data_IF_738788277657
#
_entry.id   IF_738788277657
#
_cell.length_a   1.000
_cell.length_b   1.000
_cell.length_c   1.000
_cell.angle_alpha   90.00
_cell.angle_beta   90.00
_cell.angle_gamma   90.00
#
_symmetry.space_group_name_H-M   'P 1'
#
loop_
_entity.id
_entity.type
_entity.pdbx_description
1 polymer ?
#
# COMPACT_ATOMS: atom_id res chain seq x y z
N UNK A 1 -8.14 -30.54 -11.77
CA UNK A 1 -8.07 -31.38 -10.42
C UNK A 1 -7.31 -30.13 -9.09
N UNK A 2 -7.74 -29.64 -8.08
CA UNK A 2 -7.16 -28.94 -7.96
C UNK A 2 -7.76 -29.26 -6.21
N UNK A 3 -6.87 -30.14 -5.22
CA UNK A 3 -7.63 -31.30 -4.49
C UNK A 3 -5.56 -31.74 -4.03
N UNK A 4 -4.88 -30.73 -2.98
CA UNK A 4 -4.37 -31.17 -1.85
C UNK A 4 -2.87 -30.07 -1.59
N UNK A 5 -3.14 -29.39 -0.31
CA UNK A 5 -2.44 -29.43 0.76
C UNK A 5 -2.81 -28.37 1.56
N UNK A 6 -4.28 -29.44 2.09
CA UNK A 6 -4.80 -28.40 3.57
C UNK A 6 -3.69 -29.18 4.63
N UNK A 7 -2.44 -28.21 4.79
CA UNK A 7 -1.20 -28.95 6.30
C UNK A 7 -2.11 -28.64 7.07
N UNK A 8 -3.10 -29.64 7.91
CA UNK A 8 -3.53 -29.29 9.20
C UNK A 8 -2.28 -28.47 9.94
N UNK A 9 -2.95 -27.56 10.30
CA UNK A 9 -1.78 -26.38 11.58
C UNK A 9 -1.75 -27.50 12.57
N UNK A 10 -1.08 -27.87 13.01
CA UNK A 10 -0.81 -29.04 14.13
C UNK A 10 0.53 -28.21 14.99
N UNK A 11 -0.15 -27.42 15.90
CA UNK A 11 0.31 -27.09 17.22
C UNK A 11 2.27 -27.52 17.33
N UNK A 12 2.73 -26.11 16.58
CA UNK A 12 3.90 -26.00 17.03
C UNK A 12 4.06 -24.58 16.08
N UNK A 13 3.45 -23.28 16.17
CA UNK A 13 3.45 -22.37 14.90
C UNK A 13 4.52 -21.35 14.81
N UNK A 14 5.10 -21.25 14.16
CA UNK A 14 5.78 -19.80 13.93
C UNK A 14 4.58 -18.58 14.42
N UNK A 15 5.33 -17.78 14.85
CA UNK A 15 4.28 -16.33 15.41
C UNK A 15 3.43 -15.76 14.09
N UNK A 16 2.43 -15.70 14.24
CA UNK A 16 1.25 -15.13 13.16
C UNK A 16 1.12 -13.95 13.14
N UNK A 17 1.12 -12.76 12.19
CA UNK A 17 0.86 -11.16 12.36
C UNK A 17 0.02 -11.36 11.11
N UNK A 18 -1.09 -10.12 11.49
CA UNK A 18 -2.35 -9.89 11.02
C UNK A 18 -1.56 -7.80 10.47
N UNK A 19 -1.29 -8.05 9.30
CA UNK A 19 -0.96 -6.52 8.76
C UNK A 19 -2.61 -6.18 8.54
N UNK A 20 -3.10 -5.16 8.67
CA UNK A 20 -3.94 -4.64 8.18
C UNK A 20 -3.67 -2.83 7.98
N UNK A 21 -4.16 -2.49 6.22
CA UNK A 21 -3.78 -1.14 5.80
C UNK A 21 -5.42 -0.61 5.35
N UNK A 22 -5.71 0.31 5.99
CA UNK A 22 -7.09 0.65 5.93
C UNK A 22 -6.78 1.93 4.99
N UNK A 23 -6.91 1.71 3.42
CA UNK A 23 -6.68 3.16 2.91
C UNK A 23 -8.39 3.10 2.44
N UNK A 24 -8.35 4.91 1.34
CA UNK A 24 -9.85 5.31 0.98
C UNK A 24 -10.52 4.19 0.01
N UNK A 25 -9.98 3.66 -0.44
CA UNK A 25 -10.68 2.73 -1.87
C UNK A 25 -10.75 1.28 -1.17
N UNK A 26 -10.08 0.74 -0.52
CA UNK A 26 -9.58 -0.68 -0.24
C UNK A 26 -8.82 -0.48 1.08
N UNK A 27 -9.46 -2.04 2.21
CA UNK A 27 -8.71 -2.34 3.10
C UNK A 27 -7.95 -3.61 2.59
N UNK A 28 -6.21 -3.23 2.91
CA UNK A 28 -5.54 -4.44 1.95
C UNK A 28 -5.39 -5.19 3.59
N UNK A 29 -5.11 -6.49 3.35
CA UNK A 29 -4.92 -7.50 4.68
C UNK A 29 -3.92 -8.69 4.61
N UNK A 30 -2.70 -8.60 5.23
CA UNK A 30 -1.18 -9.51 5.08
C UNK A 30 -1.53 -10.22 6.12
N UNK A 31 -1.23 -11.98 5.97
CA UNK A 31 -0.83 -12.32 7.19
C UNK A 31 0.29 -12.75 6.92
N UNK A 32 0.75 -12.66 7.67
CA UNK A 32 2.39 -12.61 7.86
C UNK A 32 2.69 -14.57 8.57
N UNK A 33 3.74 -14.98 8.15
CA UNK A 33 4.32 -16.49 8.89
C UNK A 33 5.76 -16.19 8.97
N UNK A 34 6.29 -16.25 10.18
CA UNK A 34 7.66 -16.18 10.40
C UNK A 34 8.44 -14.81 9.54
N UNK A 35 7.77 -14.11 9.77
CA UNK A 35 8.29 -12.50 8.60
C UNK A 35 8.20 -12.71 7.25
N UNK A 36 7.35 -13.85 6.69
CA UNK A 36 6.87 -14.15 5.22
C UNK A 36 5.21 -13.70 4.86
N UNK A 37 5.30 -13.44 3.95
CA UNK A 37 3.91 -12.89 3.48
C UNK A 37 3.28 -14.19 2.89
N UNK A 38 2.42 -14.88 3.63
CA UNK A 38 1.69 -16.21 3.40
C UNK A 38 0.35 -15.83 2.69
N UNK A 39 -0.63 -14.37 3.02
CA UNK A 39 -1.66 -14.75 2.20
C UNK A 39 -1.84 -13.13 2.31
N UNK A 40 -2.87 -12.99 1.18
CA UNK A 40 -3.12 -11.45 1.01
C UNK A 40 -5.16 -11.54 0.99
N UNK A 41 -5.51 -10.62 1.27
CA UNK A 41 -6.81 -10.13 1.13
C UNK A 41 -6.98 -8.62 0.85
N UNK A 42 -7.84 -8.98 0.33
CA UNK A 42 -8.33 -7.45 -0.17
C UNK A 42 -10.15 -6.84 0.05
N UNK A 43 -10.67 -5.83 0.98
CA UNK A 43 -11.96 -5.64 1.06
C UNK A 43 -12.12 -4.13 0.65
N UNK A 44 -13.28 -3.97 -0.14
CA UNK A 44 -13.65 -2.50 -0.18
C UNK A 44 -13.92 -1.65 0.77
N UNK A 45 -13.39 -0.67 1.11
CA UNK A 45 -13.68 0.21 1.90
C UNK A 45 -15.03 0.76 2.05
N UNK A 46 -16.16 0.92 2.86
CA UNK A 46 -17.11 1.25 2.94
C UNK A 46 -17.65 2.08 4.41
N UNK A 47 -18.02 2.96 4.30
CA UNK A 47 -17.91 4.21 5.71
C UNK A 47 -19.52 3.49 6.32
N UNK A 48 -20.14 2.99 5.44
CA UNK A 48 -21.74 2.75 5.92
C UNK A 48 -21.82 1.10 6.88
N UNK A 49 -20.35 0.48 6.58
CA UNK A 49 -20.59 -1.10 7.27
C UNK A 49 -20.49 -0.88 8.46
N UNK A 50 -20.63 -1.69 9.66
CA UNK A 50 -21.09 -2.07 10.82
C UNK A 50 -19.75 -3.01 11.11
N UNK A 51 -19.34 -2.75 12.29
CA UNK A 51 -18.53 -3.67 13.05
C UNK A 51 -18.86 -5.18 12.55
N UNK A 52 -19.81 -5.35 12.93
CA UNK A 52 -20.53 -7.12 12.69
C UNK A 52 -20.63 -7.68 11.16
N UNK A 53 -21.05 -6.79 10.29
CA UNK A 53 -20.16 -6.93 8.90
C UNK A 53 -18.90 -7.06 8.65
N UNK A 54 -18.07 -5.78 8.74
CA UNK A 54 -16.45 -5.94 8.83
C UNK A 54 -15.50 -7.40 9.55
N UNK A 55 -16.82 -7.48 10.78
CA UNK A 55 -16.39 -8.85 11.63
C UNK A 55 -16.53 -10.38 10.44
N UNK A 56 -17.24 -10.45 10.08
CA UNK A 56 -17.79 -11.49 9.15
C UNK A 56 -17.35 -11.78 7.78
N UNK A 57 -17.17 -10.60 7.62
CA UNK A 57 -16.63 -10.75 6.26
C UNK A 57 -15.00 -10.90 6.26
N UNK A 58 -14.55 -10.59 7.19
CA UNK A 58 -12.82 -10.83 7.63
C UNK A 58 -12.82 -11.97 7.95
N UNK A 59 -14.24 -12.73 8.80
CA UNK A 59 -14.15 -14.05 9.41
C UNK A 59 -14.03 -15.09 7.90
N UNK A 60 -15.12 -15.04 6.75
CA UNK A 60 -15.25 -15.64 6.16
C UNK A 60 -13.90 -15.66 5.34
N UNK A 61 -13.38 -14.41 4.92
CA UNK A 61 -11.83 -14.34 4.12
C UNK A 61 -11.04 -15.11 5.01
N UNK A 62 -11.02 -15.07 5.95
CA UNK A 62 -10.02 -16.13 6.68
C UNK A 62 -10.25 -17.16 6.42
N UNK A 63 -11.52 -17.53 6.50
CA UNK A 63 -11.99 -19.34 6.78
C UNK A 63 -11.78 -19.66 5.51
N UNK A 64 -11.99 -18.55 4.10
CA UNK A 64 -11.45 -19.00 2.84
C UNK A 64 -9.92 -19.52 2.24
N UNK A 65 -9.17 -18.92 3.24
CA UNK A 65 -8.20 -19.05 2.71
C UNK A 65 -7.41 -20.47 4.27
N UNK A 66 -8.26 -20.65 4.50
CA UNK A 66 -7.72 -21.94 5.73
C UNK A 66 -7.47 -21.10 6.68
N UNK A 67 -7.15 -20.46 7.59
CA UNK A 67 -6.92 -19.50 8.33
C UNK A 67 -7.54 -19.64 9.49
N UNK A 68 -7.43 -20.27 10.82
CA UNK A 68 -7.93 -20.31 12.19
C UNK A 68 -7.69 -19.11 13.05
N UNK A 69 -8.70 -18.00 13.13
CA UNK A 69 -8.40 -16.74 13.93
C UNK A 69 -7.34 -16.89 15.38
N UNK A 70 -7.86 -18.33 15.50
CA UNK A 70 -6.85 -18.93 16.83
C UNK A 70 -4.88 -18.78 16.66
N UNK A 71 -4.90 -18.67 15.25
CA UNK A 71 -3.36 -18.91 14.91
C UNK A 71 -2.63 -17.51 14.89
N UNK A 72 -3.31 -16.46 14.70
CA UNK A 72 -2.86 -15.22 14.73
C UNK A 72 -2.38 -14.89 16.08
N UNK A 73 -0.93 -14.08 15.89
CA UNK A 73 -0.62 -14.23 17.76
C UNK A 73 -0.54 -12.57 17.66
N UNK A 74 -0.77 -11.27 16.41
CA UNK A 74 -0.23 -10.14 16.40
C UNK A 74 -1.16 -9.60 15.45
N UNK A 75 -1.42 -7.73 15.56
CA UNK A 75 -2.67 -7.72 14.79
C UNK A 75 -1.19 -5.99 14.79
N UNK A 76 -0.92 -5.40 13.63
CA UNK A 76 -0.76 -4.23 13.48
C UNK A 76 -1.70 -3.23 12.36
N UNK A 77 -2.08 -2.30 12.52
CA UNK A 77 -2.92 -1.60 11.76
C UNK A 77 -2.10 -0.24 11.53
N UNK A 78 -2.50 0.03 10.22
CA UNK A 78 -2.54 1.36 9.41
C UNK A 78 -3.78 2.03 8.68
N UNK A 79 -4.53 3.16 9.13
CA UNK A 79 -5.31 3.59 8.80
C UNK A 79 -4.96 5.13 8.23
N UNK A 80 -6.09 5.79 6.89
CA UNK A 80 -5.74 6.96 6.53
C UNK A 80 -7.19 7.11 6.46
N UNK A 81 -8.21 6.33 7.36
CA UNK A 81 -9.56 6.44 7.22
C UNK A 81 -10.83 6.42 8.51
N UNK A 82 -10.36 7.45 9.02
CA UNK A 82 -10.48 7.70 10.90
C UNK A 82 -11.70 7.01 10.77
N UNK A 83 -12.95 7.26 9.60
CA UNK A 83 -14.20 6.72 10.03
C UNK A 83 -14.53 5.31 9.77
N UNK A 84 -13.59 4.97 9.36
CA UNK A 84 -13.52 3.45 9.16
C UNK A 84 -13.12 2.51 10.30
N UNK A 85 -11.93 3.15 10.90
CA UNK A 85 -10.76 2.51 11.96
C UNK A 85 -11.36 2.19 12.56
N UNK A 86 -12.44 2.80 13.52
CA UNK A 86 -12.82 2.30 15.08
C UNK A 86 -13.89 1.03 14.92
N UNK A 87 -14.40 0.69 13.55
CA UNK A 87 -15.54 -0.19 13.24
C UNK A 87 -14.34 -1.51 13.19
N UNK A 88 -13.50 -0.87 12.27
CA UNK A 88 -12.67 -2.30 11.90
C UNK A 88 -11.83 -2.58 13.41
N UNK A 89 -11.16 -1.97 13.83
CA UNK A 89 -10.93 -2.12 14.90
C UNK A 89 -11.67 -2.73 15.82
N UNK A 90 -12.77 -2.81 16.01
CA UNK A 90 -13.82 -3.17 17.07
C UNK A 90 -13.65 -5.01 16.46
N UNK A 91 -13.56 -5.21 15.28
CA UNK A 91 -14.13 -5.81 14.67
C UNK A 91 -13.24 -6.95 14.72
N UNK A 92 -11.85 -6.98 14.17
CA UNK A 92 -10.58 -7.47 15.13
C UNK A 92 -10.34 -8.26 16.40
N UNK A 93 -10.51 -7.17 17.39
CA UNK A 93 -10.76 -7.20 18.48
C UNK A 93 -12.24 -8.67 19.01
N UNK A 94 -13.10 -8.27 18.40
CA UNK A 94 -13.74 -9.22 18.38
C UNK A 94 -13.48 -10.68 17.58
N UNK A 95 -13.12 -10.65 16.94
CA UNK A 95 -12.60 -11.99 16.03
C UNK A 95 -11.45 -12.77 16.65
N UNK A 96 -10.29 -12.29 17.15
CA UNK A 96 -9.23 -12.70 17.35
C UNK A 96 -8.75 -12.44 18.92
N UNK A 97 -9.31 -11.55 19.93
CA UNK A 97 -9.56 -11.01 21.43
C UNK A 97 -7.68 -10.86 21.60
N UNK A 98 -6.98 -10.23 20.26
CA UNK A 98 -5.80 -9.70 20.43
C UNK A 98 -5.82 -8.11 20.87
N UNK A 99 -4.54 -7.44 21.08
CA UNK A 99 -4.54 -5.60 21.19
C UNK A 99 -4.01 -6.01 19.47
N UNK A 100 -4.14 -4.51 19.28
CA UNK A 100 -3.81 -3.75 18.03
C UNK A 100 -3.21 -2.79 18.50
N UNK A 101 -2.02 -3.02 17.57
CA UNK A 101 -0.64 -2.15 17.46
C UNK A 101 -1.32 -1.26 16.26
N UNK A 102 -1.94 0.13 16.35
CA UNK A 102 -1.71 1.10 15.47
C UNK A 102 -0.76 2.41 15.09
N UNK A 103 -0.34 2.05 13.84
CA UNK A 103 0.91 2.61 13.37
C UNK A 103 0.15 4.59 13.37
N UNK A 104 0.84 5.44 14.14
CA UNK A 104 0.54 6.84 14.33
C UNK A 104 2.16 7.39 15.17
N UNK A 105 1.67 8.54 15.37
CA UNK A 105 3.15 9.28 16.21
C UNK A 105 3.44 8.87 17.39
N UNK A 106 4.43 8.76 17.62
CA UNK A 106 5.55 8.34 18.96
C UNK A 106 5.67 6.63 18.36
N UNK A 107 5.41 5.83 17.42
CA UNK A 107 5.35 4.53 16.95
C UNK A 107 7.16 4.43 16.48
N UNK A 108 7.60 3.31 16.83
CA UNK A 108 9.27 2.89 16.89
C UNK A 108 8.83 2.70 15.22
N UNK A 109 9.59 2.95 14.08
CA UNK A 109 9.56 3.59 12.94
C UNK A 109 10.86 2.32 12.59
N UNK A 110 11.99 2.39 13.64
CA UNK A 110 13.05 2.10 12.82
C UNK A 110 13.53 2.73 12.08
N UNK A 111 13.19 4.08 11.44
CA UNK A 111 14.66 5.08 10.69
C UNK A 111 13.47 6.72 10.97
N UNK A 112 15.09 7.32 10.60
CA UNK A 112 14.40 8.98 10.88
C UNK A 112 13.18 9.72 10.29
N UNK A 113 12.55 10.14 10.67
CA UNK A 113 11.42 10.68 9.95
C UNK A 113 11.94 12.54 9.36
N UNK A 114 12.12 13.06 8.67
CA UNK A 114 13.18 14.30 8.27
C UNK A 114 11.80 14.99 7.70
N UNK A 115 10.28 15.10 7.99
CA UNK A 115 9.57 16.04 7.21
C UNK A 115 9.14 16.95 8.62
N UNK A 116 8.27 18.47 8.17
CA UNK A 116 8.33 19.49 9.17
C UNK A 116 6.90 18.82 10.96
N UNK A 117 6.39 18.41 10.17
CA UNK A 117 5.56 17.63 11.43
C UNK A 117 5.58 16.49 11.09
N UNK A 118 6.50 15.72 11.44
CA UNK A 118 6.06 14.01 11.80
C UNK A 118 4.19 13.99 11.65
N UNK A 119 3.75 14.36 12.79
CA UNK A 119 2.29 14.10 13.24
C UNK A 119 1.30 14.28 12.27
N UNK A 120 1.65 14.89 11.02
CA UNK A 120 0.47 14.81 10.22
C UNK A 120 0.89 14.19 9.12
N UNK A 121 2.09 13.02 8.92
CA UNK A 121 2.42 12.23 8.09
C UNK A 121 1.63 11.15 7.98
N UNK A 122 0.99 10.40 6.60
CA UNK A 122 -0.19 9.58 6.57
C UNK A 122 0.48 8.00 7.16
N UNK A 123 0.08 7.35 7.82
CA UNK A 123 0.56 5.91 8.39
C UNK A 123 0.64 5.25 7.24
N UNK A 124 0.59 5.44 6.05
CA UNK A 124 0.67 4.73 4.75
C UNK A 124 1.88 4.87 4.16
N UNK A 125 2.42 6.18 4.44
CA UNK A 125 3.92 6.77 3.62
C UNK A 125 4.54 6.06 4.66
N UNK A 126 4.76 6.24 6.18
CA UNK A 126 5.38 5.39 6.96
C UNK A 126 5.89 3.97 7.01
N UNK A 127 4.18 3.42 6.76
CA UNK A 127 4.22 1.87 6.13
C UNK A 127 5.17 1.91 4.90
N UNK A 128 4.82 2.31 3.76
CA UNK A 128 5.83 2.81 2.56
C UNK A 128 7.42 2.56 2.18
N UNK A 129 7.42 3.42 3.18
CA UNK A 129 8.95 3.71 3.54
C UNK A 129 9.63 3.04 4.29
N UNK A 130 9.03 1.79 5.69
CA UNK A 130 9.62 0.92 6.23
C UNK A 130 9.25 -0.50 5.29
N UNK A 131 8.79 -0.27 4.75
CA UNK A 131 8.68 -1.81 3.28
C UNK A 131 9.57 -1.37 2.04
N UNK A 132 9.78 -0.26 1.87
CA UNK A 132 10.97 0.20 0.87
C UNK A 132 11.97 -0.18 1.54
N UNK A 133 12.31 -0.09 2.81
CA UNK A 133 13.84 -0.16 3.44
C UNK A 133 13.91 -1.61 3.89
N UNK A 134 12.93 -2.49 3.85
CA UNK A 134 13.10 -3.94 4.06
C UNK A 134 13.15 -4.51 2.60
N UNK A 135 12.32 -4.21 1.71
CA UNK A 135 12.21 -4.43 0.20
C UNK A 135 13.17 -4.39 -0.84
N UNK A 136 13.97 -2.87 -1.07
CA UNK A 136 14.86 -2.40 -1.53
C UNK A 136 15.86 -1.91 -1.01
N UNK A 137 16.17 -1.34 0.08
CA UNK A 137 17.18 -0.57 1.05
C UNK A 137 17.12 0.55 0.96
N UNK A 138 18.09 1.33 1.11
CA UNK A 138 18.36 2.57 1.16
C UNK A 138 19.74 3.16 0.52
N UNK A 139 20.10 4.04 -0.46
CA UNK A 139 18.39 5.33 -0.52
C UNK A 139 17.40 4.53 -1.43
N UNK A 140 16.19 5.11 -1.49
CA UNK A 140 15.10 4.63 -2.68
C UNK A 140 13.72 5.69 -2.80
N UNK A 141 13.54 6.06 -3.77
CA UNK A 141 12.03 6.60 -4.28
C UNK A 141 10.98 5.49 -4.21
N UNK A 142 9.80 5.66 -3.59
CA UNK A 142 9.04 5.01 -3.51
C UNK A 142 7.45 5.53 -4.42
N UNK A 143 6.88 5.35 -5.12
CA UNK A 143 5.68 5.45 -5.39
C UNK A 143 4.58 4.63 -5.55
N UNK A 144 3.27 4.61 -4.53
CA UNK A 144 2.04 4.58 -4.25
C UNK A 144 1.08 5.02 -5.62
N UNK A 145 0.72 3.79 -5.99
CA UNK A 145 -0.26 4.70 -7.43
C UNK A 145 -1.83 3.96 -6.64
N UNK A 146 -2.19 4.63 -5.60
CA UNK A 146 -3.08 3.78 -5.11
C UNK A 146 -4.51 5.19 -5.56
N UNK A 147 -5.25 5.57 -4.81
CA UNK A 147 -6.42 6.58 -4.91
C UNK A 147 -5.96 7.71 -5.00
N UNK A 148 -5.16 8.29 -4.53
CA UNK A 148 -3.85 9.42 -4.90
C UNK A 148 -2.46 8.53 -4.96
N UNK A 149 -1.78 9.21 -5.93
CA UNK A 149 -0.70 8.47 -6.37
C UNK A 149 0.22 9.44 -5.24
N UNK A 150 1.04 9.40 -4.67
CA UNK A 150 2.29 9.66 -3.72
C UNK A 150 3.67 8.96 -4.45
N UNK A 151 4.44 10.20 -4.63
CA UNK A 151 5.99 9.99 -4.52
C UNK A 151 6.99 9.98 -3.64
N UNK A 152 7.40 9.49 -2.67
CA UNK A 152 8.24 9.63 -1.41
C UNK A 152 9.90 9.31 -1.59
N UNK A 153 10.45 10.18 -0.88
CA UNK A 153 11.87 9.63 -0.92
C UNK A 153 12.52 9.29 0.56
N UNK A 154 13.63 8.39 0.25
CA UNK A 154 14.42 8.00 1.55
C UNK A 154 15.55 8.08 1.19
N UNK A 155 16.64 8.80 2.15
CA UNK A 155 17.56 8.66 1.82
C UNK A 155 18.65 8.08 2.23
N UNK A 156 19.77 8.31 1.60
CA UNK A 156 21.17 6.92 1.90
C UNK A 156 21.15 6.71 3.51
N UNK A 157 20.88 7.36 4.72
CA UNK A 157 20.74 7.30 6.06
C UNK A 157 19.49 6.30 6.40
N UNK A 158 18.90 5.80 5.76
CA UNK A 158 17.03 5.45 5.69
C UNK A 158 16.22 6.49 6.09
N UNK A 159 16.48 7.94 6.50
CA UNK A 159 15.65 8.57 6.39
C UNK A 159 14.55 9.11 5.74
N UNK A 160 13.71 9.42 5.85
CA UNK A 160 12.29 9.90 5.11
C UNK A 160 12.80 11.19 5.01
N UNK A 161 12.65 11.98 3.64
CA UNK A 161 12.85 12.96 3.66
C UNK A 161 11.21 14.06 2.63
N UNK A 162 10.15 12.98 2.78
CA UNK A 162 9.22 13.42 2.32
C UNK A 162 8.77 13.59 0.69
N UNK A 163 8.03 14.21 0.10
CA UNK A 163 7.49 13.77 -1.64
C UNK A 163 6.37 14.76 -1.67
N UNK A 164 5.58 14.11 -2.50
CA UNK A 164 4.62 14.80 -2.98
C UNK A 164 3.24 13.43 -3.30
N UNK A 165 2.19 14.39 -3.47
CA UNK A 165 0.74 13.63 -3.49
C UNK A 165 0.53 14.19 -4.60
N UNK A 166 -0.25 13.28 -5.28
CA UNK A 166 -0.44 13.73 -6.64
C UNK A 166 -1.92 13.18 -7.06
N UNK A 167 -3.12 13.47 -7.47
CA UNK A 167 -3.98 12.67 -8.14
C UNK A 167 -4.28 11.27 -8.71
N UNK A 168 -4.49 10.36 -8.09
CA UNK A 168 -4.36 9.29 -8.78
C UNK A 168 -4.85 8.85 -10.33
N UNK A 169 -4.38 7.92 -11.22
CA UNK A 169 -4.83 7.52 -12.57
C UNK A 169 -6.30 7.46 -12.29
N UNK A 170 -7.23 6.61 -11.68
CA UNK A 170 -8.70 6.54 -11.69
C UNK A 170 -9.00 7.79 -11.36
N UNK A 171 -8.79 8.63 -9.93
CA UNK A 171 -9.15 9.59 -9.77
C UNK A 171 -9.45 10.89 -10.99
N UNK A 172 -7.87 10.74 -11.75
CA UNK A 172 -7.83 11.96 -13.02
C UNK A 172 -8.39 11.49 -14.00
N UNK A 173 -8.61 10.07 -14.37
CA UNK A 173 -9.57 9.93 -15.42
C UNK A 173 -11.10 10.71 -14.83
N UNK A 174 -11.50 10.20 -13.83
CA UNK A 174 -13.27 10.42 -13.00
C UNK A 174 -12.84 11.90 -13.19
N UNK A 175 -11.72 12.51 -12.97
CA UNK A 175 -12.24 14.64 -12.43
C UNK A 175 -12.11 15.05 -14.51
N UNK A 176 -11.51 14.00 -15.52
CA UNK A 176 -11.91 14.56 -16.72
C UNK A 176 -13.36 14.17 -17.04
N UNK A 177 -13.56 13.34 -17.05
CA UNK A 177 -15.34 12.95 -17.28
C UNK A 177 -16.57 13.85 -16.24
N UNK A 178 -15.85 14.35 -15.54
CA UNK A 178 -17.20 15.91 -15.00
C UNK A 178 -17.06 16.90 -16.43
N UNK A 179 -15.98 16.93 -16.78
CA UNK A 179 -16.20 17.84 -18.41
C UNK A 179 -17.79 17.14 -19.17
N UNK A 180 -18.06 18.44 -19.97
CA UNK A 180 -19.18 18.22 -20.89
C UNK A 180 -18.36 17.72 -22.62
N UNK A 181 -18.80 16.26 -22.69
CA UNK A 181 -18.52 15.73 -23.77
C UNK A 181 -17.65 14.56 -23.42
N UNK A 182 -16.79 14.42 -22.34
CA UNK A 182 -15.82 13.69 -22.21
C UNK A 182 -16.44 11.95 -21.42
N UNK A 183 -16.14 10.89 -22.34
CA UNK A 183 -16.90 9.80 -21.74
C UNK A 183 -15.45 9.42 -20.20
N UNK A 184 -16.53 8.39 -19.82
CA UNK A 184 -16.27 7.78 -18.36
C UNK A 184 -15.47 6.58 -18.75
N UNK A 185 -14.01 6.64 -18.19
CA UNK A 185 -13.06 5.59 -18.53
C UNK A 185 -12.15 5.08 -17.29
N UNK A 186 -11.89 3.67 -17.38
CA UNK A 186 -11.69 2.98 -16.63
C UNK A 186 -9.64 2.80 -17.06
N UNK A 187 -8.89 2.70 -16.28
CA UNK A 187 -7.35 2.52 -16.82
C UNK A 187 -7.26 1.13 -17.23
N UNK A 188 -6.55 1.53 -18.37
CA UNK A 188 -6.88 -0.52 -19.31
C UNK A 188 -4.79 -0.35 -18.74
N UNK A 189 -4.54 -1.89 -19.52
CA UNK A 189 -2.87 -2.18 -19.38
C UNK A 189 -2.08 -1.45 -21.09
N UNK A 190 -2.24 -1.42 -21.91
CA UNK A 190 -1.60 -0.25 -22.88
C UNK A 190 -2.23 0.64 -23.69
N UNK A 191 -1.29 1.53 -23.59
CA UNK A 191 -1.90 3.30 -24.43
C UNK A 191 -0.70 3.71 -24.89
N UNK A 192 -1.32 3.81 -25.88
CA UNK A 192 -0.66 4.51 -27.15
C UNK A 192 -0.01 6.01 -26.69
N UNK A 193 1.23 6.25 -27.17
CA UNK A 193 1.99 7.59 -26.73
C UNK A 193 0.80 8.82 -27.27
N UNK A 194 0.31 8.29 -28.44
CA UNK A 194 -0.28 9.59 -29.39
C UNK A 194 -1.99 8.77 -29.59
N UNK A 195 -3.21 9.53 -28.56
CA UNK A 195 -4.17 9.08 -29.16
C UNK A 195 -4.68 9.68 -30.27
N UNK A 196 -6.14 8.87 -31.06
CA UNK A 196 -6.47 9.09 -32.24
C UNK A 196 -8.31 9.02 -31.98
N UNK A 197 -8.47 9.05 -30.95
CA UNK A 197 -10.03 9.44 -30.36
C UNK A 197 -9.68 10.19 -29.12
N UNK A 198 -11.25 10.88 -28.73
CA UNK A 198 -10.86 11.36 -27.08
C UNK A 198 -10.95 10.39 -26.06
N UNK A 199 -11.28 9.07 -26.23
CA UNK A 199 -10.73 8.31 -24.85
C UNK A 199 -9.14 7.99 -25.09
N UNK A 200 -8.60 7.47 -26.01
CA UNK A 200 -7.57 7.03 -25.91
C UNK A 200 -6.48 8.78 -25.80
N UNK A 201 -6.89 9.51 -26.52
CA UNK A 201 -5.80 11.00 -25.82
C UNK A 201 -6.05 11.09 -24.34
N UNK A 202 -7.44 11.17 -23.56
CA UNK A 202 -7.40 10.83 -22.42
C UNK A 202 -6.43 10.18 -21.65
N UNK A 203 -6.49 8.54 -22.18
CA UNK A 203 -5.80 7.80 -21.64
C UNK A 203 -4.18 7.63 -21.93
N UNK A 204 -4.41 7.65 -23.05
CA UNK A 204 -2.05 8.60 -23.05
C UNK A 204 -1.96 9.98 -22.32
N UNK A 205 -3.01 10.87 -22.04
CA UNK A 205 -2.80 12.46 -20.97
C UNK A 205 -2.75 11.63 -19.78
N UNK A 206 -3.21 10.84 -18.70
CA UNK A 206 -3.44 10.35 -17.59
C UNK A 206 -2.26 9.31 -17.54
N UNK A 207 -2.12 8.10 -18.11
CA UNK A 207 -1.67 6.91 -17.52
C UNK A 207 -0.03 7.12 -18.41
N UNK A 208 0.24 7.75 -19.36
CA UNK A 208 1.49 8.22 -19.51
C UNK A 208 1.46 9.03 -18.86
N UNK A 209 0.89 10.23 -19.42
CA UNK A 209 1.84 11.34 -18.40
C UNK A 209 2.04 11.64 -16.75
N UNK A 210 0.93 10.43 -16.12
CA UNK A 210 1.46 10.26 -14.75
C UNK A 210 3.28 9.06 -14.73
N UNK A 211 3.27 8.40 -15.89
CA UNK A 211 4.75 7.83 -15.40
C UNK A 211 5.97 8.71 -16.19
N UNK A 212 5.54 9.46 -16.76
CA UNK A 212 6.59 10.61 -17.33
C UNK A 212 6.93 11.87 -16.12
N UNK A 213 5.97 11.55 -15.44
CA UNK A 213 5.64 12.84 -13.76
C UNK A 213 6.20 12.33 -12.88
N UNK A 214 6.49 11.03 -12.48
CA UNK A 214 6.75 10.05 -11.73
C UNK A 214 8.24 9.85 -11.63
N UNK A 215 8.58 9.76 -13.34
CA UNK A 215 9.86 9.27 -13.90
C UNK A 215 10.90 10.80 -13.52
N UNK A 216 10.37 11.59 -13.76
CA UNK A 216 10.73 13.11 -14.21
C UNK A 216 11.00 13.66 -12.50
N UNK A 217 9.38 13.12 -11.29
CA UNK A 217 9.95 13.62 -9.66
C UNK A 217 11.28 13.02 -9.42
N UNK A 218 11.41 11.46 -10.18
CA UNK A 218 12.24 10.74 -8.89
C UNK A 218 13.83 11.52 -9.86
N UNK A 219 14.05 11.38 -11.15
CA UNK A 219 15.23 12.19 -10.98
C UNK A 219 15.44 13.40 -10.51
N UNK A 220 14.37 14.10 -10.19
CA UNK A 220 14.73 15.65 -10.01
C UNK A 220 14.91 15.15 -8.06
N UNK A 221 14.19 14.01 -6.96
CA UNK A 221 14.68 13.86 -6.15
C UNK A 221 16.12 12.98 -6.16
N UNK A 222 16.22 12.09 -6.74
CA UNK A 222 18.01 12.18 -7.19
C UNK A 222 19.02 13.15 -6.90
N UNK A 223 18.81 14.30 -8.31
CA UNK A 223 19.64 15.10 -7.70
C UNK A 223 19.54 15.89 -6.53
N UNK A 224 18.13 16.54 -6.26
CA UNK A 224 17.96 17.10 -4.76
C UNK A 224 18.49 16.89 -3.34
N UNK A 225 18.88 15.43 -3.66
CA UNK A 225 19.05 14.44 -2.48
C UNK A 225 20.15 13.83 -2.53
N UNK A 226 20.97 14.26 -3.74
CA UNK A 226 22.63 13.83 -4.29
C UNK A 226 22.22 12.13 -4.03
N UNK A 227 21.41 11.69 -4.40
CA UNK A 227 21.36 10.19 -4.48
C UNK A 227 21.94 9.43 -5.96
N UNK A 228 22.59 8.53 -5.73
CA UNK A 228 23.17 7.76 -6.58
C UNK A 228 22.35 7.14 -7.59
N UNK A 229 22.75 7.28 -8.86
CA UNK A 229 22.01 7.04 -10.40
C UNK A 229 21.18 5.79 -10.38
N UNK A 230 22.03 4.73 -9.36
CA UNK A 230 21.31 3.33 -9.29
C UNK A 230 20.23 3.31 -8.23
N UNK A 231 19.95 4.43 -7.87
CA UNK A 231 18.47 4.72 -6.74
C UNK A 231 17.84 3.94 -6.99
N UNK A 232 17.14 2.73 -6.65
CA UNK A 232 15.64 2.29 -6.34
C UNK A 232 14.33 3.09 -6.51
N UNK A 233 13.51 3.05 -7.65
CA UNK A 233 12.29 3.29 -7.53
C UNK A 233 11.22 2.15 -7.55
N UNK A 234 10.86 2.02 -6.35
CA UNK A 234 9.79 0.96 -5.64
C UNK A 234 8.67 1.58 -6.06
N UNK A 235 7.90 0.66 -7.02
CA UNK A 235 6.41 0.92 -7.25
C UNK A 235 5.68 -0.03 -6.43
N UNK A 236 4.45 0.40 -5.70
CA UNK A 236 3.14 -0.34 -5.69
C UNK A 236 2.10 0.50 -5.91
N UNK A 237 1.20 -0.01 -5.01
CA UNK A 237 -0.79 0.15 -5.39
C UNK A 237 -1.27 -0.32 -6.39
N UNK A 238 -2.72 -0.42 -6.19
CA UNK A 238 -3.34 -1.16 -7.21
C UNK A 238 -3.80 -0.45 -8.64
N UNK A 239 -3.13 0.26 -8.82
CA UNK A 239 -2.77 0.89 -10.42
C UNK A 239 -0.98 0.79 -10.73
N UNK A 240 -0.58 0.34 -9.93
CA UNK A 240 0.90 0.20 -10.28
C UNK A 240 1.13 -0.76 -11.29
N UNK A 241 0.49 -1.81 -12.05
CA UNK A 241 0.68 -2.68 -13.45
C UNK A 241 0.34 -1.44 -14.25
N UNK A 242 -0.71 -0.86 -14.25
CA UNK A 242 -0.86 0.21 -15.44
C UNK A 242 0.11 1.03 -15.91
N UNK A 243 1.31 1.62 -14.78
CA UNK A 243 1.91 2.56 -14.75
C UNK A 243 3.64 1.80 -15.17
N UNK A 244 4.21 0.26 -14.66
CA UNK A 244 5.10 0.37 -15.09
C UNK A 244 5.45 -0.10 -16.67
N UNK A 245 4.97 -0.67 -17.56
CA UNK A 245 5.26 -0.82 -19.03
C UNK A 245 5.76 0.77 -19.84
N UNK A 246 5.24 2.20 -18.76
CA UNK A 246 5.92 3.22 -19.35
C UNK A 246 7.10 3.87 -18.15
N UNK A 247 7.49 2.91 -17.02
CA UNK A 247 8.47 3.49 -16.32
C UNK A 247 10.16 2.82 -16.38
N UNK A 248 10.75 3.55 -15.94
CA UNK A 248 12.38 2.87 -16.79
C UNK A 248 12.39 2.03 -16.02
N UNK A 249 12.92 0.70 -16.91
CA UNK A 249 13.81 -0.64 -16.69
C UNK A 249 14.38 -0.93 -15.40
N UNK A 250 14.67 -0.16 -14.64
CA UNK A 250 15.00 -0.48 -12.92
C UNK A 250 14.48 -0.12 -12.26
N UNK A 251 13.31 0.15 -12.80
CA UNK A 251 11.84 0.02 -11.22
C UNK A 251 11.74 -1.39 -11.13
N UNK A 252 11.64 -1.46 -9.52
CA UNK A 252 11.30 -2.53 -8.78
C UNK A 252 9.72 -2.92 -8.19
N UNK A 253 9.05 -3.39 -8.61
CA UNK A 253 7.28 -3.53 -8.58
C UNK A 253 7.98 -4.37 -7.02
N UNK A 254 6.56 -3.99 -6.24
CA UNK A 254 6.50 -4.56 -4.67
C UNK A 254 4.89 -4.26 -4.55
N UNK A 255 3.92 -5.39 -5.17
CA UNK A 255 2.79 -5.14 -4.94
C UNK A 255 2.13 -4.42 -3.36
N UNK A 256 3.04 -5.69 -2.33
CA UNK A 256 2.33 -5.61 -1.20
C UNK A 256 3.17 -4.88 -0.40
N UNK A 257 3.80 -3.94 -0.83
CA UNK A 257 4.89 -2.68 0.02
C UNK A 257 4.54 -2.33 1.73
N UNK A 258 3.31 -1.60 1.21
CA UNK A 258 3.21 -1.15 2.73
C UNK A 258 2.67 -2.49 3.33
N UNK A 259 2.49 -3.73 3.12
CA UNK A 259 2.06 -4.65 4.50
C UNK A 259 3.21 -5.23 5.01
N UNK A 260 4.59 -5.46 4.13
CA UNK A 260 5.85 -5.55 4.70
C UNK A 260 6.23 -4.46 5.29
N UNK A 261 6.05 -3.28 5.22
CA UNK A 261 6.35 -2.12 6.26
C UNK A 261 5.71 -2.36 7.71
N UNK A 262 4.53 -2.61 7.50
CA UNK A 262 3.60 -2.64 9.15
C UNK A 262 3.99 -3.83 9.51
N UNK A 263 4.45 -5.15 8.42
CA UNK A 263 4.81 -6.27 9.80
C UNK A 263 6.67 -6.06 10.08
N UNK A 264 7.70 -5.09 9.33
CA UNK A 264 8.82 -4.70 10.00
C UNK A 264 8.48 -3.51 11.16
N UNK A 265 7.28 -2.37 11.09
CA UNK A 265 6.90 -1.93 12.39
C UNK A 265 6.35 -2.53 13.42
N UNK A 266 5.46 -3.53 13.22
CA UNK A 266 4.85 -4.65 14.35
C UNK A 266 6.38 -5.18 14.82
N UNK A 267 7.43 -5.66 14.45
CA UNK A 267 8.52 -6.45 14.91
C UNK A 267 9.33 -5.20 15.90
N UNK A 268 9.55 -4.05 15.54
CA UNK A 268 10.14 -3.18 16.25
C UNK A 268 9.21 -2.59 17.60
N UNK A 269 8.10 -3.43 17.86
CA UNK A 269 7.23 -2.33 18.68
C UNK A 269 6.88 -3.59 19.75
N UNK A 270 7.42 -4.57 19.74
CA UNK A 270 7.34 -6.29 20.60
C UNK A 270 8.13 -6.34 21.21
N UNK A 271 7.63 -6.06 22.79
CA UNK A 271 9.15 -6.00 23.69
C UNK A 271 9.81 -7.31 23.91
#
# INVERSE_FOLDING_TARGET
>A
MWYTRIKKYQGEGAPMLLAVDVGNTNIHVGLFEDGCLAHTLCIATEPHRTTDEYALLLRLLLEEKGIVPSVIDGIVLASVVPSVTEWIGTALKKLLSLPILTVGPGIKTGFPIRVNDPAELGADLVANAAGALVKVGAPAIIVDCGTATTVIAVDEKGALQGGCIRPGIQMSLNALHSAELLPGLSAEDTVSPLGKNTADCMRAGVIRGEALAVSGLAEQYRKMLSLPAGTALAVTGGLAERLLPYLPKSTVHVPDLTLYGLSAIYRLNQK
#
